data_IF_168571086167
#
_entry.id   IF_168571086167
#
_cell.length_a   1.000
_cell.length_b   1.000
_cell.length_c   1.000
_cell.angle_alpha   90.00
_cell.angle_beta   90.00
_cell.angle_gamma   90.00
#
_symmetry.space_group_name_H-M   'P 1'
#
loop_
_entity.id
_entity.type
_entity.pdbx_description
1 polymer ?
#
# COMPACT_ATOMS: atom_id res chain seq x y z
N UNK A 1 -1.39 5.01 -16.46
CA UNK A 1 -1.70 5.75 -15.41
C UNK A 1 -3.10 6.46 -16.18
N UNK A 2 -4.09 7.24 -15.04
CA UNK A 2 -5.67 7.63 -15.72
C UNK A 2 -5.18 9.32 -16.37
N UNK A 3 -6.04 9.96 -17.23
CA UNK A 3 -6.32 10.56 -18.21
C UNK A 3 -6.24 11.94 -17.30
N UNK A 4 -5.54 13.30 -17.30
CA UNK A 4 -5.70 14.30 -16.11
C UNK A 4 -7.48 14.51 -15.90
N UNK A 5 -8.37 14.64 -16.76
CA UNK A 5 -9.40 15.09 -16.68
C UNK A 5 -10.60 13.87 -15.79
N UNK A 6 -9.84 12.74 -15.80
CA UNK A 6 -10.59 11.68 -14.91
C UNK A 6 -10.40 11.49 -13.45
N UNK A 7 -8.72 12.20 -13.07
CA UNK A 7 -8.78 11.36 -12.14
C UNK A 7 -9.26 12.30 -10.79
N UNK A 8 -9.78 13.14 -10.69
CA UNK A 8 -10.62 13.48 -9.97
C UNK A 8 -11.74 12.54 -9.23
N UNK A 9 -12.50 12.05 -10.54
CA UNK A 9 -13.28 10.91 -10.98
C UNK A 9 -12.69 9.97 -10.32
N UNK A 10 -11.70 9.32 -10.44
CA UNK A 10 -11.55 8.05 -10.18
C UNK A 10 -11.28 8.23 -8.84
N UNK A 11 -10.00 8.83 -8.27
CA UNK A 11 -9.81 9.16 -6.77
C UNK A 11 -11.14 9.21 -5.71
N UNK A 12 -12.17 9.55 -6.27
CA UNK A 12 -13.52 10.08 -5.30
C UNK A 12 -14.00 8.60 -5.47
N UNK A 13 -14.20 7.85 -6.54
CA UNK A 13 -14.21 6.40 -7.02
C UNK A 13 -13.76 5.10 -5.68
N UNK A 14 -12.46 5.88 -6.38
CA UNK A 14 -11.50 4.57 -5.18
C UNK A 14 -12.22 5.07 -3.60
N UNK A 15 -12.09 6.00 -3.32
CA UNK A 15 -11.89 6.48 -1.13
C UNK A 15 -13.65 5.90 -1.46
N UNK A 16 -14.49 6.20 -2.00
CA UNK A 16 -15.56 5.65 -1.69
C UNK A 16 -16.07 3.82 -1.69
N UNK A 17 -15.17 3.27 -2.51
CA UNK A 17 -15.34 1.97 -2.09
C UNK A 17 -14.34 1.38 -1.35
N UNK A 18 -13.12 2.60 -1.07
CA UNK A 18 -12.71 1.78 0.24
C UNK A 18 -13.00 2.05 1.18
N UNK A 19 -13.41 3.24 1.84
CA UNK A 19 -14.37 3.16 2.97
C UNK A 19 -16.04 2.56 3.03
N UNK A 20 -16.29 1.93 2.09
CA UNK A 20 -17.67 1.21 2.31
C UNK A 20 -17.40 -0.09 2.77
N UNK A 21 -16.25 -0.22 3.17
CA UNK A 21 -15.80 -2.03 3.55
C UNK A 21 -15.99 -2.04 5.19
N UNK A 22 -16.36 -3.07 5.45
CA UNK A 22 -16.53 -2.69 7.08
C UNK A 22 -15.52 -3.42 7.82
N UNK A 23 -14.71 -4.13 7.07
CA UNK A 23 -13.40 -4.46 8.19
C UNK A 23 -12.29 -4.22 6.83
N UNK A 24 -11.15 -3.77 6.94
CA UNK A 24 -10.05 -3.43 6.28
C UNK A 24 -9.40 -4.49 6.38
N UNK A 25 -8.93 -5.27 5.46
CA UNK A 25 -7.37 -6.37 5.42
C UNK A 25 -6.32 -5.54 5.04
N UNK A 26 -5.19 -6.55 5.00
CA UNK A 26 -4.33 -6.05 4.52
C UNK A 26 -4.27 -5.72 2.92
N UNK A 27 -4.89 -7.01 2.08
CA UNK A 27 -5.05 -7.27 0.61
C UNK A 27 -5.90 -5.78 0.38
N UNK A 28 -7.08 -5.17 1.23
CA UNK A 28 -7.57 -3.95 0.60
C UNK A 28 -6.40 -3.42 0.48
N UNK A 29 -5.59 -2.90 1.57
CA UNK A 29 -4.68 -1.77 1.66
C UNK A 29 -3.68 -1.78 0.30
N UNK A 30 -3.45 -3.47 0.15
CA UNK A 30 -2.34 -3.18 -1.46
C UNK A 30 -2.68 -2.61 -2.40
N UNK A 31 -4.09 -3.38 -2.28
CA UNK A 31 -5.09 -2.85 -3.58
C UNK A 31 -5.36 -1.68 -3.62
N UNK A 32 -5.74 -1.08 -2.74
CA UNK A 32 -5.89 0.58 -2.91
C UNK A 32 -4.69 1.36 -3.47
N UNK A 33 -3.71 0.54 -3.10
CA UNK A 33 -2.14 1.40 -3.24
C UNK A 33 -1.74 1.35 -4.76
N UNK A 34 -1.99 -0.19 -5.01
CA UNK A 34 -1.77 0.12 -6.62
C UNK A 34 -2.90 0.45 -7.65
N UNK A 35 -3.81 0.68 -6.62
CA UNK A 35 -5.12 1.36 -8.00
C UNK A 35 -4.59 2.94 -7.70
N UNK A 36 -4.15 3.50 -6.36
CA UNK A 36 -3.74 4.94 -6.27
C UNK A 36 -2.77 5.32 -6.84
N UNK A 37 -1.79 3.86 -6.78
CA UNK A 37 -0.27 4.59 -8.08
C UNK A 37 -0.55 4.46 -9.17
N UNK A 38 -2.12 3.81 -10.08
CA UNK A 38 -2.08 3.53 -11.24
C UNK A 38 -3.16 4.78 -11.94
N UNK A 39 -3.94 5.56 -11.13
CA UNK A 39 -4.28 7.24 -11.03
C UNK A 39 -3.57 8.19 -11.42
N UNK A 40 -2.78 7.78 -10.36
CA UNK A 40 -1.61 8.64 -10.57
C UNK A 40 -1.89 10.27 -10.28
N UNK A 41 -2.67 10.33 -8.87
CA UNK A 41 -3.18 11.75 -9.34
C UNK A 41 -2.14 13.30 -9.05
N UNK A 42 -1.32 12.70 -8.40
CA UNK A 42 -0.40 14.65 -8.18
C UNK A 42 0.87 14.45 -9.78
N UNK A 43 1.21 15.29 -10.25
CA UNK A 43 2.72 15.40 -10.37
C UNK A 43 3.26 14.86 -10.63
N UNK A 44 3.78 14.66 -9.48
CA UNK A 44 4.87 14.17 -8.48
C UNK A 44 4.82 13.66 -6.75
N UNK A 45 5.40 12.92 -6.84
CA UNK A 45 5.32 12.46 -4.96
C UNK A 45 4.26 11.20 -4.76
N UNK A 46 3.39 10.88 -5.72
CA UNK A 46 2.84 9.46 -5.60
C UNK A 46 3.29 8.53 -5.32
N UNK A 47 4.64 7.80 -5.67
CA UNK A 47 5.14 6.96 -4.73
C UNK A 47 5.10 7.32 -3.23
N UNK A 48 5.68 8.18 -2.55
CA UNK A 48 5.66 8.49 -1.58
C UNK A 48 4.43 8.65 -0.73
N UNK A 49 3.59 9.44 -1.39
CA UNK A 49 2.18 9.51 -0.46
C UNK A 49 1.37 7.83 -0.34
N UNK A 50 1.57 7.23 -1.87
CA UNK A 50 0.60 6.00 -1.83
C UNK A 50 1.34 4.99 -0.83
N UNK A 51 2.71 4.85 -0.13
CA UNK A 51 3.72 4.05 0.84
C UNK A 51 3.21 4.89 2.10
N UNK A 52 2.62 5.84 2.22
CA UNK A 52 2.21 6.83 3.43
C UNK A 52 0.81 6.48 3.72
N UNK A 53 0.09 6.25 2.70
CA UNK A 53 -1.01 5.52 2.78
C UNK A 53 -1.14 4.51 3.44
N UNK A 54 -0.97 3.80 2.01
CA UNK A 54 -0.50 2.03 3.16
C UNK A 54 -0.05 2.29 4.81
N UNK A 55 1.20 2.98 5.05
CA UNK A 55 1.47 3.02 6.65
C UNK A 55 0.66 3.25 7.39
N UNK A 56 -0.39 4.44 7.27
CA UNK A 56 -1.32 5.16 8.24
C UNK A 56 -2.53 3.92 7.87
N UNK A 57 -2.82 3.43 6.95
CA UNK A 57 -3.91 2.24 6.94
C UNK A 57 -3.66 1.18 8.05
N UNK A 58 -2.44 0.45 7.76
CA UNK A 58 -1.98 -0.35 8.57
C UNK A 58 -2.39 -0.18 9.89
N UNK A 59 -1.86 0.98 10.52
CA UNK A 59 -1.71 1.44 11.88
C UNK A 59 -3.64 1.69 12.16
N UNK A 60 -4.48 2.27 11.37
CA UNK A 60 -5.45 2.56 11.78
C UNK A 60 -6.33 1.29 12.30
N UNK A 61 -5.76 0.13 11.42
CA UNK A 61 -6.73 -1.05 11.28
C UNK A 61 -5.58 -2.31 12.32
N UNK A 62 -5.25 -1.75 12.87
CA UNK A 62 -4.51 -2.60 13.75
C UNK A 62 -3.24 -4.03 13.55
N UNK A 63 -2.86 -3.27 11.83
CA UNK A 63 -2.24 -4.15 11.36
C UNK A 63 -0.90 -3.80 11.45
N UNK A 64 0.43 -4.71 11.56
CA UNK A 64 1.73 -4.17 11.91
C UNK A 64 2.05 -2.91 10.58
N UNK A 65 2.40 -1.88 10.39
CA UNK A 65 3.24 -1.04 9.85
C UNK A 65 4.23 -1.76 8.61
N UNK A 66 4.50 -1.18 8.13
CA UNK A 66 6.07 -1.64 7.11
C UNK A 66 6.46 -0.57 6.25
N UNK A 67 7.79 -0.86 6.09
CA UNK A 67 8.88 0.45 5.32
C UNK A 67 9.42 -0.42 3.91
N UNK A 68 9.48 -0.09 2.96
CA UNK A 68 9.98 -0.13 1.75
C UNK A 68 11.35 0.04 1.95
N UNK A 69 12.04 -0.78 2.10
CA UNK A 69 13.17 -0.16 2.00
C UNK A 69 14.06 -0.39 0.34
N UNK A 70 15.25 0.31 0.21
CA UNK A 70 16.14 -0.11 -1.50
C UNK A 70 16.13 -1.33 -1.62
N UNK A 71 16.65 -2.18 -0.59
CA UNK A 71 16.66 -4.06 -0.98
C UNK A 71 14.96 -4.33 -1.26
N UNK A 72 14.24 -4.30 -1.23
CA UNK A 72 12.94 -4.70 -1.58
C UNK A 72 12.24 -3.89 -2.98
N UNK A 73 12.84 -2.33 -3.08
CA UNK A 73 12.42 -1.55 -4.18
C UNK A 73 11.73 -2.59 -5.24
N UNK A 74 12.78 -3.26 -6.51
CA UNK A 74 12.41 -4.24 -7.63
C UNK A 74 11.85 -5.22 -7.22
N UNK A 75 11.70 -6.14 -6.08
CA UNK A 75 10.34 -6.89 -5.70
C UNK A 75 8.96 -6.28 -5.63
N UNK A 76 8.96 -4.69 -4.61
CA UNK A 76 7.75 -3.59 -4.37
C UNK A 76 7.08 -3.66 -6.12
N UNK A 77 8.30 -3.19 -6.91
CA UNK A 77 7.94 -2.82 -8.40
C UNK A 77 7.68 -3.79 -8.99
N UNK A 78 7.46 -4.87 -9.09
CA UNK A 78 7.54 -6.28 -10.16
C UNK A 78 6.06 -6.25 -8.86
N UNK A 79 5.87 -6.58 -7.48
CA UNK A 79 4.13 -6.88 -7.06
C UNK A 79 3.52 -5.84 -7.70
N UNK A 80 3.82 -4.63 -7.94
CA UNK A 80 2.74 -3.48 -8.12
C UNK A 80 2.28 -3.63 -9.78
N UNK A 81 3.36 -4.34 -10.90
CA UNK A 81 3.18 -4.49 -12.42
C UNK A 81 2.34 -5.60 -12.24
N UNK A 82 2.45 -6.50 -11.11
CA UNK A 82 1.85 -8.23 -11.43
C UNK A 82 0.23 -8.31 -10.61
N UNK A 83 0.59 -7.22 -10.18
CA UNK A 83 -0.96 -7.26 -9.29
C UNK A 83 -1.98 -7.65 -9.12
N UNK A 84 -2.42 -7.49 -10.69
CA UNK A 84 -3.21 -8.25 -11.48
C UNK A 84 -3.40 -9.95 -11.69
N UNK A 85 -2.26 -10.17 -11.99
CA UNK A 85 -2.29 -11.50 -12.58
C UNK A 85 -1.70 -12.34 -11.21
N UNK A 86 -0.96 -12.18 -10.64
CA UNK A 86 -0.06 -12.39 -8.90
C UNK A 86 0.19 -11.21 -8.45
N UNK A 87 -1.00 -11.45 -7.07
CA UNK A 87 -0.88 -10.82 -5.88
C UNK A 87 -0.14 -11.28 -4.69
N UNK A 88 0.66 -12.56 -4.94
CA UNK A 88 1.37 -12.76 -3.76
C UNK A 88 3.12 -11.99 -4.01
N UNK A 89 3.30 -11.80 -5.60
CA UNK A 89 4.47 -11.13 -5.17
C UNK A 89 4.59 -9.49 -4.53
N UNK A 90 3.83 -8.76 -4.74
CA UNK A 90 3.35 -7.76 -3.64
C UNK A 90 3.47 -7.78 -2.00
N UNK A 91 2.38 -9.04 -1.93
CA UNK A 91 1.90 -9.05 -0.79
C UNK A 91 2.81 -9.57 -0.03
N UNK A 92 3.72 -10.78 -0.21
CA UNK A 92 5.28 -11.64 0.13
C UNK A 92 6.48 -10.26 0.40
N UNK A 93 6.08 -9.38 -0.68
CA UNK A 93 7.40 -8.50 -0.37
C UNK A 93 6.97 -7.40 0.86
N UNK A 94 5.62 -7.22 0.91
CA UNK A 94 5.31 -6.38 2.36
C UNK A 94 5.25 -6.91 3.49
N UNK A 95 4.85 -8.09 3.28
CA UNK A 95 5.17 -9.42 4.79
C UNK A 95 6.25 -9.42 5.24
N UNK A 96 7.65 -9.44 3.90
CA UNK A 96 8.41 -9.46 4.57
C UNK A 96 8.82 -8.20 5.09
N UNK A 97 8.77 -7.11 4.43
CA UNK A 97 9.23 -5.94 5.10
C UNK A 97 8.12 -5.46 6.57
N UNK A 98 7.29 -6.53 6.69
CA UNK A 98 6.62 -6.03 8.15
C UNK A 98 7.48 -6.75 8.88
N UNK A 99 7.86 -8.23 8.73
CA UNK A 99 8.63 -9.11 9.55
C UNK A 99 10.34 -8.41 10.04
N UNK A 100 10.56 -7.09 9.51
CA UNK A 100 11.62 -6.29 9.92
C UNK A 100 10.96 -5.61 10.52
N UNK A 101 10.02 -4.71 10.04
CA UNK A 101 9.09 -4.06 11.59
C UNK A 101 8.97 -4.56 12.65
N UNK A 102 8.58 -5.98 12.76
CA UNK A 102 7.99 -6.93 13.82
C UNK A 102 9.47 -6.58 14.80
N UNK A 103 10.72 -7.25 13.89
CA UNK A 103 11.52 -7.11 14.85
C UNK A 103 12.27 -6.19 15.58
N UNK A 104 12.20 -4.81 14.93
CA UNK A 104 12.56 -3.61 15.51
C UNK A 104 11.21 -2.93 16.75
N UNK A 105 10.05 -3.85 16.16
CA UNK A 105 8.85 -3.17 17.57
C UNK A 105 9.69 -3.46 18.46
N UNK A 106 10.04 -5.42 18.79
CA UNK A 106 10.51 -5.91 19.84
C UNK A 106 11.75 -5.51 20.29
N UNK A 107 12.37 -5.33 19.49
CA UNK A 107 13.77 -4.67 20.02
C UNK A 107 13.50 -3.11 20.96
N UNK A 108 12.18 -2.19 20.77
CA UNK A 108 12.02 -0.97 21.77
C UNK A 108 10.70 -1.61 22.42
N UNK A 109 10.75 -3.03 22.53
CA UNK A 109 9.37 -3.41 23.52
C UNK A 109 7.97 -2.64 23.19
N UNK A 110 7.66 -2.66 22.17
CA UNK A 110 6.39 -1.91 21.39
C UNK A 110 5.67 -3.32 20.34
N UNK A 111 4.18 -3.41 21.91
CA UNK A 111 3.21 -5.00 21.25
C UNK A 111 2.25 -4.25 20.18
N UNK A 112 2.30 -4.97 19.50
CA UNK A 112 1.90 -5.40 17.56
C UNK A 112 0.69 -5.83 17.54
#
# INVERSE_FOLDING_TARGET
>A
TTKPAEVAGAIKALLKEYNSKSKITFDDILDFHVRFESIHPFQDGNGRVGRLIMFKECLKHNIVPFIITEELKMFYYRGIKNWKDERGYLRGTCLSAQDDMKTALDYFGVKY
#
